data_IF_869501129543
#
_entry.id   IF_869501129543
#
_cell.length_a   1.000
_cell.length_b   1.000
_cell.length_c   1.000
_cell.angle_alpha   90.00
_cell.angle_beta   90.00
_cell.angle_gamma   90.00
#
_symmetry.space_group_name_H-M   'P 1'
#
loop_
_entity.id
_entity.type
_entity.pdbx_description
1 polymer ?
#
# COMPACT_ATOMS: atom_id res chain seq x y z
N UNK A 1 33.86 12.12 15.63
CA UNK A 1 33.89 11.84 14.07
C UNK A 1 32.19 11.83 13.96
N UNK A 2 31.23 12.63 13.67
CA UNK A 2 30.36 12.62 13.36
C UNK A 2 29.33 11.88 12.19
N UNK A 3 29.24 10.57 12.63
CA UNK A 3 28.09 10.12 11.74
C UNK A 3 27.04 10.70 11.29
N UNK A 4 26.68 11.09 10.45
CA UNK A 4 25.61 11.92 9.66
C UNK A 4 25.63 11.71 8.41
N UNK A 5 24.08 10.64 8.44
CA UNK A 5 23.93 10.49 7.02
C UNK A 5 22.68 9.64 6.73
N UNK A 6 21.46 10.09 6.87
CA UNK A 6 19.96 8.96 7.26
C UNK A 6 19.92 8.42 5.87
N UNK A 7 19.09 7.06 6.59
CA UNK A 7 18.20 6.95 5.89
C UNK A 7 16.96 7.64 5.12
N UNK A 8 17.32 7.97 3.80
CA UNK A 8 16.22 8.62 2.89
C UNK A 8 15.83 7.66 2.19
N UNK A 9 16.07 6.70 2.11
CA UNK A 9 14.92 5.38 1.10
C UNK A 9 13.89 5.00 1.26
N UNK A 10 13.72 4.61 2.82
CA UNK A 10 12.61 4.55 3.44
C UNK A 10 10.95 4.87 2.79
N UNK A 11 10.86 6.47 3.02
CA UNK A 11 9.77 7.54 2.74
C UNK A 11 9.09 6.60 0.76
N UNK A 12 10.07 6.24 0.56
CA UNK A 12 9.46 6.22 -1.38
C UNK A 12 9.23 4.57 -1.44
N UNK A 13 9.03 3.49 -0.28
CA UNK A 13 8.26 2.58 -1.02
C UNK A 13 7.46 2.47 -0.58
N UNK A 14 6.42 3.20 0.22
CA UNK A 14 4.88 3.51 0.86
C UNK A 14 3.77 4.30 -0.45
N UNK A 15 4.92 4.56 -1.47
CA UNK A 15 3.43 5.52 -2.34
C UNK A 15 4.10 4.23 -4.02
N UNK A 16 3.54 3.14 -3.49
CA UNK A 16 3.88 2.02 -4.05
C UNK A 16 2.47 2.66 -5.63
N UNK A 17 1.91 3.56 -5.47
CA UNK A 17 1.26 4.28 -6.50
C UNK A 17 1.11 5.79 -7.39
N UNK A 18 2.35 5.56 -6.97
CA UNK A 18 2.96 6.83 -7.75
C UNK A 18 3.32 6.76 -9.18
N UNK A 19 2.82 7.18 -10.28
CA UNK A 19 3.10 7.05 -11.30
C UNK A 19 4.25 7.89 -11.37
N UNK A 20 5.46 7.63 -11.58
CA UNK A 20 6.68 8.25 -12.04
C UNK A 20 6.41 8.13 -13.96
N UNK A 21 6.87 9.19 -14.03
CA UNK A 21 6.93 9.22 -15.57
C UNK A 21 7.65 8.08 -15.97
N UNK A 22 7.11 6.93 -16.75
CA UNK A 22 8.20 6.25 -17.57
C UNK A 22 9.00 6.67 -18.74
N UNK A 23 9.58 7.35 -18.35
CA UNK A 23 11.25 7.69 -18.67
C UNK A 23 11.39 6.33 -19.46
N UNK A 24 12.16 5.97 -20.42
CA UNK A 24 12.52 5.18 -20.98
C UNK A 24 14.27 4.65 -20.10
N UNK A 25 13.93 4.03 -19.22
CA UNK A 25 14.96 3.44 -18.14
C UNK A 25 15.26 1.88 -19.41
N UNK A 26 16.50 2.35 -19.39
CA UNK A 26 17.37 1.10 -20.35
C UNK A 26 17.06 -0.42 -19.41
N UNK A 27 16.14 -1.36 -20.30
CA UNK A 27 16.14 -2.60 -19.81
C UNK A 27 16.86 -3.01 -18.83
N UNK A 28 17.44 -3.25 -17.67
CA UNK A 28 18.28 -4.16 -17.27
C UNK A 28 17.90 -5.00 -16.58
N UNK A 29 18.22 -6.29 -17.61
CA UNK A 29 18.34 -7.74 -17.15
C UNK A 29 18.48 -8.03 -15.64
N UNK A 30 17.31 -8.63 -15.31
CA UNK A 30 17.10 -8.99 -13.73
C UNK A 30 18.12 -9.98 -13.72
N UNK A 31 19.00 -10.27 -13.38
CA UNK A 31 20.15 -10.74 -12.67
C UNK A 31 19.44 -12.34 -12.08
N UNK A 32 19.09 -13.06 -12.22
CA UNK A 32 18.62 -14.33 -11.40
C UNK A 32 19.77 -15.48 -10.64
N UNK A 33 20.47 -15.34 -9.52
CA UNK A 33 21.33 -16.29 -8.90
C UNK A 33 20.47 -17.08 -8.15
N UNK A 34 21.11 -18.80 -8.25
CA UNK A 34 20.60 -19.33 -7.31
C UNK A 34 21.46 -19.60 -6.03
N UNK A 35 20.74 -19.78 -5.02
CA UNK A 35 21.26 -20.20 -3.59
C UNK A 35 21.92 -21.60 -3.20
N UNK A 36 22.51 -22.05 -2.82
CA UNK A 36 23.18 -23.40 -2.25
C UNK A 36 22.18 -24.50 -2.19
N UNK A 37 21.21 -24.48 -1.78
CA UNK A 37 20.15 -25.38 -1.29
C UNK A 37 19.10 -25.79 -2.57
N UNK A 38 19.25 -24.76 -3.68
CA UNK A 38 18.57 -24.78 -4.78
C UNK A 38 19.20 -25.52 -5.94
N UNK A 39 18.78 -27.05 -5.47
CA UNK A 39 19.29 -27.90 -6.88
C UNK A 39 17.99 -28.13 -8.45
N UNK A 40 18.39 -27.26 -9.48
CA UNK A 40 18.16 -27.29 -10.65
C UNK A 40 18.21 -28.72 -11.39
N UNK A 41 18.99 -29.33 -11.10
CA UNK A 41 19.77 -30.96 -11.85
C UNK A 41 18.39 -31.57 -12.35
N UNK A 42 17.20 -31.69 -11.52
CA UNK A 42 16.13 -32.63 -11.96
C UNK A 42 14.71 -30.95 -12.11
N UNK A 43 13.57 -31.99 -12.91
CA UNK A 43 12.35 -31.15 -12.67
C UNK A 43 11.77 -31.89 -11.57
N UNK A 44 11.11 -31.10 -10.76
CA UNK A 44 10.27 -29.78 -10.97
C UNK A 44 10.76 -28.51 -10.89
N UNK A 45 12.20 -28.49 -10.21
CA UNK A 45 12.72 -27.04 -9.86
C UNK A 45 13.15 -26.90 -10.75
N UNK A 46 14.00 -27.28 -11.58
CA UNK A 46 14.43 -27.07 -12.83
C UNK A 46 13.31 -26.11 -13.43
N UNK A 47 12.13 -26.44 -13.80
CA UNK A 47 11.43 -25.81 -14.37
C UNK A 47 10.58 -24.68 -13.84
N UNK A 48 10.21 -25.00 -12.30
CA UNK A 48 9.84 -23.64 -11.56
C UNK A 48 11.05 -22.24 -11.43
N UNK A 49 12.37 -22.58 -11.73
CA UNK A 49 13.33 -21.70 -11.85
C UNK A 49 12.99 -21.11 -12.89
N UNK A 50 12.96 -21.78 -14.38
CA UNK A 50 12.79 -21.17 -15.86
C UNK A 50 11.21 -20.28 -15.34
N UNK A 51 10.25 -20.97 -14.89
CA UNK A 51 8.92 -20.06 -14.98
C UNK A 51 9.37 -18.77 -14.25
N UNK A 52 9.89 -18.63 -12.93
CA UNK A 52 10.35 -17.63 -12.31
C UNK A 52 11.33 -16.65 -13.36
N UNK A 53 12.41 -17.11 -13.79
CA UNK A 53 12.98 -16.65 -14.79
C UNK A 53 12.39 -16.09 -15.71
N UNK A 54 11.41 -16.52 -16.17
CA UNK A 54 10.38 -15.80 -17.58
C UNK A 54 9.61 -14.90 -16.73
N UNK A 55 8.92 -14.82 -15.98
CA UNK A 55 8.48 -13.92 -15.22
C UNK A 55 9.19 -12.62 -14.56
N UNK A 56 10.11 -12.82 -14.83
CA UNK A 56 10.99 -11.92 -14.17
C UNK A 56 11.36 -10.77 -15.43
N UNK A 57 11.67 -11.83 -16.53
CA UNK A 57 12.10 -11.16 -17.93
C UNK A 57 10.80 -10.57 -18.39
N UNK A 58 9.80 -11.41 -18.40
CA UNK A 58 8.43 -10.36 -18.57
C UNK A 58 8.06 -9.34 -17.80
N UNK A 59 7.39 -8.13 -18.47
CA UNK A 59 6.88 -7.06 -17.90
C UNK A 59 5.40 -7.05 -18.01
N UNK A 60 5.15 -7.86 -17.07
CA UNK A 60 3.52 -7.21 -16.49
C UNK A 60 3.05 -6.30 -16.46
N UNK A 61 2.03 -5.80 -16.82
CA UNK A 61 1.38 -4.66 -17.10
C UNK A 61 -0.57 -4.98 -16.32
N UNK A 62 -0.86 -3.89 -15.28
CA UNK A 62 -2.09 -4.22 -15.17
C UNK A 62 -3.17 -4.34 -16.20
N UNK A 63 -2.88 -4.02 -17.52
CA UNK A 63 -3.87 -4.29 -18.97
C UNK A 63 -3.46 -5.85 -19.16
N UNK A 64 -2.34 -6.73 -19.04
CA UNK A 64 -1.94 -7.42 -19.58
C UNK A 64 -1.68 -8.26 -18.57
N UNK A 65 -2.97 -9.41 -18.14
CA UNK A 65 -2.59 -10.74 -16.99
C UNK A 65 -1.38 -11.52 -17.42
N UNK A 66 -0.18 -11.65 -16.81
CA UNK A 66 1.09 -12.29 -16.85
C UNK A 66 0.43 -13.71 -17.08
N UNK A 67 0.92 -14.34 -18.18
CA UNK A 67 1.36 -16.02 -18.58
C UNK A 67 1.75 -16.70 -17.59
N UNK A 68 2.79 -16.45 -17.23
CA UNK A 68 3.10 -16.91 -15.79
C UNK A 68 2.46 -17.10 -14.37
N UNK A 69 1.52 -16.38 -13.96
CA UNK A 69 0.71 -16.51 -13.18
C UNK A 69 -0.57 -17.25 -13.19
N UNK A 70 -0.74 -18.02 -11.99
CA UNK A 70 -1.84 -18.55 -12.22
C UNK A 70 -3.19 -17.46 -12.91
N UNK A 71 -4.01 -18.25 -14.13
CA UNK A 71 -4.92 -17.66 -14.47
C UNK A 71 -6.33 -17.58 -13.51
N UNK A 72 -6.65 -18.60 -12.85
CA UNK A 72 -7.87 -18.71 -11.84
C UNK A 72 -7.66 -17.50 -11.07
N UNK A 73 -6.40 -17.82 -10.47
CA UNK A 73 -6.05 -16.65 -9.41
C UNK A 73 -5.82 -15.06 -9.84
N UNK A 74 -5.59 -15.11 -11.15
CA UNK A 74 -5.89 -13.39 -11.73
C UNK A 74 -6.92 -13.08 -12.38
N UNK A 75 -8.15 -14.35 -12.32
CA UNK A 75 -9.42 -13.75 -12.48
C UNK A 75 -10.28 -13.43 -11.32
N UNK A 76 -9.84 -13.93 -10.19
CA UNK A 76 -10.27 -12.87 -9.11
C UNK A 76 -9.42 -12.03 -8.28
N UNK A 77 -8.11 -12.01 -8.59
CA UNK A 77 -7.22 -10.56 -8.09
C UNK A 77 -6.81 -10.21 -9.05
N UNK A 78 -7.15 -9.36 -10.44
CA UNK A 78 -6.36 -8.85 -11.37
C UNK A 78 -5.29 -8.30 -11.12
N UNK A 79 -5.15 -7.38 -10.43
CA UNK A 79 -4.16 -6.44 -9.85
C UNK A 79 -3.12 -6.91 -8.78
N UNK A 80 -3.49 -7.74 -7.98
CA UNK A 80 -2.72 -8.16 -6.47
C UNK A 80 -2.05 -9.56 -7.25
N UNK A 81 -0.42 -8.90 -8.11
CA UNK A 81 0.57 -9.00 -8.01
C UNK A 81 1.65 -8.65 -7.21
N UNK A 82 2.03 -9.10 -6.17
CA UNK A 82 3.01 -8.67 -4.90
C UNK A 82 4.12 -8.26 -5.90
N UNK A 83 4.28 -8.68 -7.13
CA UNK A 83 6.05 -8.62 -7.09
C UNK A 83 6.27 -7.51 -8.18
N UNK A 84 4.80 -7.22 -9.28
CA UNK A 84 4.37 -6.24 -10.35
C UNK A 84 5.52 -4.93 -10.06
N UNK A 85 5.28 -4.40 -9.27
CA UNK A 85 5.94 -2.86 -8.03
C UNK A 85 7.49 -3.11 -8.39
N UNK A 86 7.68 -4.31 -7.66
CA UNK A 86 8.81 -4.71 -7.64
C UNK A 86 9.74 -4.79 -8.67
N UNK A 87 9.17 -5.61 -9.65
CA UNK A 87 10.15 -6.21 -10.88
C UNK A 87 10.41 -4.91 -11.64
N UNK A 88 9.82 -3.79 -11.73
CA UNK A 88 9.35 -2.57 -12.26
C UNK A 88 11.00 -1.07 -11.86
N UNK A 89 10.89 -1.74 -10.22
CA UNK A 89 12.21 -0.85 -9.89
C UNK A 89 13.46 -1.13 -9.57
N UNK A 90 13.68 -1.52 -10.83
CA UNK A 90 15.18 -1.76 -10.74
C UNK A 90 16.56 -2.13 -10.08
N UNK A 91 15.95 -3.25 -8.99
CA UNK A 91 16.22 -3.97 -8.10
C UNK A 91 17.43 -5.00 -8.96
N UNK A 92 19.02 -4.93 -8.98
CA UNK A 92 19.64 -5.60 -9.53
C UNK A 92 19.87 -6.91 -9.22
N UNK A 93 19.84 -7.52 -8.59
CA UNK A 93 20.12 -8.60 -7.42
C UNK A 93 19.09 -9.39 -6.94
N UNK A 94 18.73 -10.18 -7.68
CA UNK A 94 17.62 -11.71 -7.24
C UNK A 94 18.40 -13.01 -6.50
N UNK A 95 18.11 -13.52 -5.42
CA UNK A 95 18.46 -14.69 -5.59
C UNK A 95 17.64 -15.71 -4.64
N UNK A 96 17.22 -16.63 -5.42
CA UNK A 96 16.36 -17.76 -5.03
C UNK A 96 17.07 -18.62 -3.79
N UNK A 97 16.60 -18.29 -2.76
CA UNK A 97 17.55 -18.73 -1.23
C UNK A 97 16.82 -20.10 -0.98
N UNK A 98 15.86 -20.33 -1.25
CA UNK A 98 14.76 -21.80 -1.13
C UNK A 98 13.44 -21.76 -2.68
N UNK A 99 13.93 -23.49 -2.76
CA UNK A 99 12.80 -23.75 -3.52
C UNK A 99 12.43 -25.02 -2.87
N UNK A 100 11.47 -25.65 -2.50
CA UNK A 100 11.01 -26.80 -1.58
C UNK A 100 9.82 -27.24 -1.89
N UNK A 101 9.35 -28.66 -1.56
CA UNK A 101 8.02 -28.88 -2.01
C UNK A 101 6.86 -28.53 -0.66
N UNK A 102 5.84 -27.49 -1.11
CA UNK A 102 5.26 -26.83 0.36
C UNK A 102 4.40 -28.22 1.29
N UNK A 103 4.90 -28.28 2.45
CA UNK A 103 4.32 -28.82 3.38
C UNK A 103 2.61 -29.36 2.95
N UNK A 104 2.16 -31.02 2.84
CA UNK A 104 0.66 -31.48 2.60
C UNK A 104 0.53 -30.80 1.52
N UNK A 105 1.29 -30.69 0.55
CA UNK A 105 0.60 -30.33 -1.02
C UNK A 105 1.55 -31.02 -1.96
N UNK A 106 1.09 -32.44 -2.28
CA UNK A 106 1.75 -32.63 -3.75
C UNK A 106 2.20 -32.22 -4.83
N UNK A 107 1.81 -31.10 -5.30
CA UNK A 107 1.93 -30.62 -6.01
C UNK A 107 2.05 -28.72 -6.21
N UNK A 108 2.70 -28.96 -5.29
CA UNK A 108 2.99 -26.62 -4.82
C UNK A 108 4.34 -27.02 -4.43
N UNK A 109 5.40 -25.75 -4.61
CA UNK A 109 6.29 -25.21 -4.24
C UNK A 109 6.17 -24.17 -4.01
N UNK A 110 7.18 -24.28 -2.62
CA UNK A 110 7.56 -22.91 -2.02
C UNK A 110 8.57 -22.01 -2.95
N UNK A 111 8.87 -21.35 -3.36
CA UNK A 111 9.85 -20.59 -3.70
C UNK A 111 10.51 -18.96 -2.91
N UNK A 112 11.71 -18.87 -2.44
CA UNK A 112 11.64 -17.63 -1.53
C UNK A 112 12.82 -17.22 -2.60
N UNK A 113 13.07 -15.66 -2.74
CA UNK A 113 13.74 -14.60 -3.35
C UNK A 113 14.12 -13.66 -3.10
N UNK A 114 15.69 -13.74 -2.43
CA UNK A 114 16.16 -12.52 -1.47
C UNK A 114 16.03 -11.25 -2.68
N UNK A 115 15.79 -9.91 -2.77
CA UNK A 115 16.03 -8.84 -3.03
C UNK A 115 17.19 -8.07 -2.21
N UNK A 116 18.30 -8.00 -2.86
CA UNK A 116 19.12 -6.89 -2.01
C UNK A 116 20.03 -5.79 -3.06
N UNK A 117 20.03 -4.62 -2.46
CA UNK A 117 20.70 -3.70 -3.17
C UNK A 117 22.61 -3.79 -2.81
N UNK A 118 23.56 -3.40 -3.16
CA UNK A 118 24.46 -3.36 -3.18
C UNK A 118 24.94 -2.09 -2.89
N UNK A 119 25.95 -1.72 -1.73
CA UNK A 119 26.45 -0.35 -1.72
C UNK A 119 27.92 -0.48 -1.17
N UNK A 120 28.78 1.13 -0.87
CA UNK A 120 30.03 1.07 -0.58
C UNK A 120 30.73 0.06 -1.64
N UNK A 121 30.53 0.62 -3.24
CA UNK A 121 31.36 -0.16 -4.37
C UNK A 121 30.93 -1.96 -4.26
N UNK A 122 30.31 -2.16 -3.84
CA UNK A 122 29.68 -3.55 -3.41
C UNK A 122 30.18 -4.44 -2.36
N UNK A 123 30.80 -3.85 -1.17
CA UNK A 123 31.75 -4.35 0.16
C UNK A 123 30.58 -4.44 0.81
N UNK A 124 29.15 -4.14 0.46
CA UNK A 124 27.81 -4.52 1.52
C UNK A 124 26.46 -4.21 0.67
N UNK A 125 25.77 -5.53 1.33
CA UNK A 125 24.65 -5.76 0.92
C UNK A 125 23.43 -5.64 1.80
N UNK A 126 22.44 -4.94 1.36
CA UNK A 126 21.45 -4.56 2.37
C UNK A 126 20.41 -5.70 1.67
N UNK A 127 19.54 -6.12 2.39
CA UNK A 127 18.22 -6.84 2.07
C UNK A 127 17.58 -6.19 1.71
N UNK A 128 16.00 -5.87 1.06
CA UNK A 128 15.46 -4.86 0.60
C UNK A 128 14.19 -5.59 0.53
N UNK A 129 13.79 -7.23 0.16
CA UNK A 129 12.84 -8.17 0.53
C UNK A 129 13.33 -9.36 0.41
N UNK A 130 12.66 -9.97 1.18
CA UNK A 130 12.48 -11.47 1.30
C UNK A 130 11.01 -12.12 0.49
N UNK A 131 10.76 -12.46 -0.92
CA UNK A 131 10.03 -13.03 -1.50
C UNK A 131 9.36 -14.31 -1.07
N UNK A 132 7.76 -14.33 -1.13
CA UNK A 132 7.39 -16.12 -1.13
C UNK A 132 6.83 -16.30 -1.53
N UNK A 133 6.78 -16.98 -2.80
CA UNK A 133 5.91 -17.16 -3.89
C UNK A 133 5.62 -18.72 -4.23
N UNK A 134 4.26 -19.22 -4.67
CA UNK A 134 3.82 -20.54 -4.67
C UNK A 134 4.16 -20.65 -6.09
N UNK A 135 4.77 -21.70 -6.48
CA UNK A 135 4.51 -22.70 -7.67
C UNK A 135 3.77 -23.72 -7.72
N UNK A 136 2.94 -23.73 -8.57
CA UNK A 136 1.60 -24.60 -8.75
C UNK A 136 1.28 -25.42 -10.21
N UNK A 137 0.44 -26.53 -10.10
CA UNK A 137 0.13 -26.89 -10.85
C UNK A 137 -1.44 -26.23 -11.71
N UNK A 138 -1.07 -26.05 -12.64
CA UNK A 138 -2.60 -25.28 -13.31
C UNK A 138 -2.92 -26.26 -14.60
N UNK A 139 -3.73 -26.65 -15.18
CA UNK A 139 -3.68 -27.77 -16.33
C UNK A 139 -2.80 -27.93 -16.83
N UNK A 140 -1.94 -28.72 -15.94
CA UNK A 140 -0.55 -29.65 -16.61
C UNK A 140 0.74 -28.83 -16.64
N UNK A 141 0.39 -27.88 -16.30
CA UNK A 141 1.87 -26.82 -16.12
C UNK A 141 1.92 -25.84 -15.22
N UNK A 142 3.15 -25.71 -14.98
CA UNK A 142 3.35 -24.83 -13.49
C UNK A 142 2.90 -23.61 -13.85
N UNK A 143 2.89 -22.89 -12.64
CA UNK A 143 2.36 -21.09 -12.51
C UNK A 143 2.48 -20.73 -11.41
N UNK A 144 2.88 -19.73 -11.20
CA UNK A 144 3.13 -18.98 -9.85
C UNK A 144 2.12 -18.54 -9.54
N UNK A 145 1.73 -18.53 -7.75
CA UNK A 145 0.40 -18.26 -7.42
C UNK A 145 0.57 -17.11 -6.31
N UNK A 146 -0.19 -16.78 -5.51
CA UNK A 146 -0.19 -16.06 -4.35
C UNK A 146 0.21 -16.51 -2.81
N UNK A 147 0.99 -16.09 -2.06
CA UNK A 147 1.33 -16.32 -1.11
C UNK A 147 -0.34 -16.60 0.29
N UNK A 148 -0.96 -15.78 -0.03
CA UNK A 148 -2.07 -14.94 1.13
C UNK A 148 -3.08 -16.04 0.62
N UNK A 149 -3.64 -16.80 -0.16
CA UNK A 149 -4.67 -18.01 -0.47
C UNK A 149 -3.93 -19.09 0.18
N UNK A 150 -3.21 -19.06 0.10
CA UNK A 150 -2.51 -20.49 0.48
C UNK A 150 -2.21 -20.65 2.19
N UNK A 151 -1.75 -19.07 2.40
CA UNK A 151 -1.55 -19.13 4.33
C UNK A 151 -2.44 -19.06 4.82
N UNK A 152 -3.93 -18.08 4.46
CA UNK A 152 -5.40 -18.30 4.62
C UNK A 152 -6.07 -19.25 4.38
N UNK A 153 -5.53 -20.46 3.55
CA UNK A 153 -6.59 -21.23 3.47
C UNK A 153 -7.93 -21.83 4.55
N UNK A 154 -7.03 -22.40 5.29
CA UNK A 154 -8.05 -22.63 6.58
C UNK A 154 -7.88 -21.78 7.89
N UNK A 155 -7.87 -20.45 7.22
CA UNK A 155 -8.57 -19.28 8.37
C UNK A 155 -10.06 -19.15 8.55
N UNK A 156 -10.55 -19.20 9.55
CA UNK A 156 -12.09 -18.73 9.96
C UNK A 156 -12.65 -17.13 8.97
N UNK A 157 -13.73 -17.27 8.55
CA UNK A 157 -14.12 -16.50 7.59
C UNK A 157 -15.72 -15.97 8.29
N UNK A 158 -15.67 -14.14 8.25
CA UNK A 158 -17.29 -13.94 9.07
C UNK A 158 -17.75 -12.89 7.99
N UNK A 159 -18.90 -13.14 7.13
CA UNK A 159 -19.36 -11.44 6.01
C UNK A 159 -20.51 -11.17 6.73
N UNK A 160 -19.69 -9.93 7.16
CA UNK A 160 -20.72 -8.60 7.94
C UNK A 160 -21.09 -7.34 7.05
N UNK A 161 -22.03 -7.52 6.44
CA UNK A 161 -22.43 -6.14 5.46
C UNK A 161 -21.86 -6.77 3.91
N UNK A 162 -21.02 -5.81 3.49
CA UNK A 162 -20.26 -5.99 2.00
C UNK A 162 -18.89 -6.70 2.59
N UNK A 163 -18.16 -6.85 3.48
CA UNK A 163 -16.95 -7.03 4.25
C UNK A 163 -17.09 -8.86 4.87
N UNK A 164 -16.29 -9.57 3.70
CA UNK A 164 -15.82 -10.55 4.81
C UNK A 164 -14.92 -10.48 5.17
N UNK A 165 -14.71 -10.37 6.67
CA UNK A 165 -13.33 -10.63 7.01
C UNK A 165 -13.08 -11.83 7.57
N UNK A 166 -11.73 -12.24 7.43
CA UNK A 166 -10.33 -13.10 7.39
C UNK A 166 -9.91 -12.90 8.37
N UNK A 167 -9.50 -14.00 9.29
CA UNK A 167 -8.44 -13.75 10.56
C UNK A 167 -7.84 -15.53 11.03
N UNK A 168 -6.76 -14.76 11.70
CA UNK A 168 -5.87 -16.46 12.23
C UNK A 168 -6.79 -16.94 13.35
N UNK A 169 -6.90 -18.47 13.17
CA UNK A 169 -7.75 -19.31 14.22
C UNK A 169 -7.03 -18.71 15.68
N UNK A 170 -6.14 -18.38 16.12
CA UNK A 170 -5.93 -17.54 17.87
C UNK A 170 -5.87 -16.39 17.55
N UNK A 171 -6.68 -15.44 16.81
CA UNK A 171 -7.12 -14.33 16.72
C UNK A 171 -8.40 -13.98 17.32
N UNK A 172 -8.50 -12.80 18.38
CA UNK A 172 -9.66 -12.89 18.62
C UNK A 172 -10.74 -12.20 18.01
N UNK A 173 -11.70 -12.09 17.38
CA UNK A 173 -12.32 -11.05 16.46
C UNK A 173 -13.58 -10.50 17.12
N UNK A 174 -13.80 -9.68 17.04
CA UNK A 174 -14.25 -8.36 17.17
C UNK A 174 -15.27 -8.12 16.39
N UNK A 175 -16.44 -8.70 16.36
CA UNK A 175 -18.10 -8.75 15.87
C UNK A 175 -18.69 -7.43 15.91
N UNK A 176 -18.57 -6.66 17.00
CA UNK A 176 -18.84 -5.28 17.12
C UNK A 176 -17.91 -4.47 16.53
N UNK A 177 -16.46 -4.51 16.20
CA UNK A 177 -15.82 -3.39 15.66
C UNK A 177 -16.04 -3.55 13.97
N UNK A 178 -16.23 -5.10 13.77
CA UNK A 178 -16.30 -5.29 12.42
C UNK A 178 -17.28 -4.75 11.91
N UNK A 179 -18.36 -4.89 12.21
CA UNK A 179 -19.52 -4.86 12.19
C UNK A 179 -19.84 -2.83 11.83
N UNK A 180 -19.09 -2.42 12.88
CA UNK A 180 -18.84 -0.52 12.57
C UNK A 180 -18.40 -0.46 11.21
N UNK A 181 -17.19 -1.20 10.85
CA UNK A 181 -16.14 -0.86 9.74
C UNK A 181 -17.18 -1.22 8.21
N UNK A 182 -18.13 -2.57 8.36
CA UNK A 182 -18.93 -3.02 7.55
C UNK A 182 -20.26 -1.40 7.22
N UNK A 183 -20.36 -0.71 8.39
CA UNK A 183 -21.13 0.37 8.16
C UNK A 183 -20.73 1.66 7.80
N UNK A 184 -19.29 1.68 8.04
CA UNK A 184 -18.21 2.96 8.14
C UNK A 184 -18.47 3.13 6.17
N UNK A 185 -17.96 1.74 5.61
CA UNK A 185 -18.44 1.31 3.93
C UNK A 185 -19.19 2.31 3.30
N UNK A 186 -20.37 1.32 3.69
CA UNK A 186 -21.71 1.90 3.31
C UNK A 186 -22.51 3.39 3.28
N UNK A 187 -21.83 4.29 4.80
CA UNK A 187 -21.86 5.43 4.94
C UNK A 187 -21.27 6.66 4.62
N UNK A 188 -20.10 5.73 4.27
CA UNK A 188 -19.17 6.65 3.63
C UNK A 188 -19.66 6.52 1.68
N UNK A 189 -19.80 5.60 1.28
CA UNK A 189 -20.14 5.49 0.02
C UNK A 189 -21.73 6.44 0.04
N UNK A 190 -22.80 6.10 0.85
CA UNK A 190 -23.58 7.29 0.47
C UNK A 190 -23.50 8.76 0.88
N UNK A 191 -22.71 8.94 1.67
CA UNK A 191 -22.09 10.63 1.83
C UNK A 191 -21.37 10.91 0.79
N UNK A 192 -20.51 10.19 0.07
CA UNK A 192 -19.94 11.02 -1.32
C UNK A 192 -20.88 10.58 -2.37
N UNK A 193 -21.80 9.76 -2.68
CA UNK A 193 -22.41 9.72 -3.71
C UNK A 193 -22.05 8.71 -4.57
N UNK A 194 -21.25 7.75 -3.84
CA UNK A 194 -20.60 6.76 -4.67
C UNK A 194 -21.46 5.13 -4.29
N UNK A 195 -20.54 4.57 -5.75
CA UNK A 195 -21.23 3.34 -4.98
C UNK A 195 -20.13 2.59 -3.95
N UNK A 196 -21.38 1.29 -3.14
CA UNK A 196 -20.43 0.69 -2.25
C UNK A 196 -20.09 -0.04 -2.46
N UNK A 197 -18.64 -0.78 -2.49
CA UNK A 197 -17.76 -1.86 -2.85
C UNK A 197 -18.33 -2.29 -2.31
N UNK A 198 -18.64 -3.84 -3.08
CA UNK A 198 -18.94 -4.91 -2.61
C UNK A 198 -17.94 -6.32 -2.65
N UNK A 199 -18.35 -7.43 -1.94
CA UNK A 199 -17.33 -8.71 -1.60
C UNK A 199 -15.84 -8.09 -1.40
N UNK A 200 -15.63 -7.07 -0.84
CA UNK A 200 -14.48 -6.78 -0.18
C UNK A 200 -14.32 -7.94 0.91
N UNK A 201 -12.67 -8.41 0.90
CA UNK A 201 -11.93 -9.11 1.65
C UNK A 201 -11.08 -8.54 2.65
N UNK A 202 -11.47 -8.29 3.90
CA UNK A 202 -10.42 -7.61 4.77
C UNK A 202 -9.90 -8.84 5.68
N UNK A 203 -8.00 -9.31 5.25
CA UNK A 203 -7.60 -10.04 6.23
C UNK A 203 -6.61 -9.20 7.75
N UNK A 204 -7.40 -9.80 8.74
CA UNK A 204 -6.58 -9.67 9.98
C UNK A 204 -5.94 -10.15 9.86
N UNK A 205 -4.53 -9.11 10.70
CA UNK A 205 -3.10 -10.08 11.39
C UNK A 205 -2.84 -9.70 12.92
N UNK A 206 -2.39 -10.17 13.66
CA UNK A 206 -1.95 -10.21 14.78
C UNK A 206 -1.23 -8.33 15.03
N UNK A 207 0.09 -8.37 13.93
CA UNK A 207 0.81 -7.36 13.45
C UNK A 207 1.12 -7.00 12.01
N UNK A 208 1.87 -6.27 11.76
CA UNK A 208 2.60 -5.79 10.70
C UNK A 208 3.46 -6.35 10.13
N UNK A 209 3.74 -7.93 10.76
CA UNK A 209 5.60 -8.49 10.44
C UNK A 209 4.48 -9.76 9.53
N UNK A 210 3.26 -10.30 10.35
CA UNK A 210 2.50 -11.32 10.10
C UNK A 210 1.51 -10.69 8.64
N UNK A 211 1.05 -9.57 8.91
CA UNK A 211 0.55 -9.16 7.59
C UNK A 211 1.44 -9.41 6.44
N UNK A 212 2.54 -8.57 6.29
CA UNK A 212 3.81 -9.10 5.11
C UNK A 212 3.97 -10.44 5.07
N UNK A 213 3.50 -11.01 5.95
CA UNK A 213 4.58 -12.62 5.56
C UNK A 213 3.43 -13.15 5.05
N UNK A 214 1.85 -12.66 5.41
CA UNK A 214 0.19 -13.14 4.92
C UNK A 214 0.75 -12.70 3.05
N UNK A 215 0.77 -11.36 3.03
CA UNK A 215 0.86 -11.02 1.63
C UNK A 215 2.44 -11.41 1.02
N UNK A 216 2.71 -12.26 1.00
CA UNK A 216 4.14 -12.91 0.79
C UNK A 216 5.57 -12.21 0.75
N UNK A 217 5.69 -11.17 1.64
CA UNK A 217 6.94 -11.08 2.32
C UNK A 217 7.66 -11.35 3.67
N UNK A 218 8.15 -12.25 3.53
CA UNK A 218 8.87 -12.62 4.59
C UNK A 218 10.02 -12.11 5.65
N UNK A 219 10.31 -11.35 4.78
CA UNK A 219 10.93 -9.75 5.33
C UNK A 219 10.84 -8.46 4.77
N UNK A 220 10.60 -7.56 5.01
CA UNK A 220 10.48 -6.00 4.51
C UNK A 220 10.93 -5.39 5.43
N UNK A 221 10.86 -3.95 5.29
CA UNK A 221 12.26 -3.00 6.03
C UNK A 221 10.80 -2.39 7.41
N UNK A 222 10.00 -2.42 6.68
CA UNK A 222 8.71 -1.60 7.18
C UNK A 222 7.77 -2.66 7.93
N UNK A 223 8.52 -4.00 8.56
CA UNK A 223 7.44 -5.42 9.01
C UNK A 223 7.63 -4.70 10.23
N UNK A 224 8.57 -3.99 10.88
CA UNK A 224 8.69 -3.67 12.49
C UNK A 224 7.55 -2.58 12.60
N UNK A 225 7.43 -2.22 12.18
CA UNK A 225 6.09 -0.92 12.11
C UNK A 225 5.14 -1.51 13.32
N UNK A 226 4.23 -0.69 14.17
CA UNK A 226 3.59 -0.91 15.01
C UNK A 226 2.05 -0.71 14.63
N UNK A 227 2.16 0.30 13.13
CA UNK A 227 0.84 0.00 12.53
C UNK A 227 0.81 -0.17 10.95
N UNK A 228 0.32 -0.31 10.63
CA UNK A 228 0.16 -0.68 8.58
C UNK A 228 -0.89 -1.61 8.37
N UNK A 229 -1.24 -0.53 7.39
CA UNK A 229 -2.40 -1.64 6.33
C UNK A 229 -2.10 -1.29 4.94
N UNK A 230 -2.95 -2.45 3.98
CA UNK A 230 -2.55 -2.21 2.83
C UNK A 230 -4.02 -2.79 1.86
N UNK A 231 -4.28 -2.22 0.45
CA UNK A 231 -5.32 -2.37 0.21
C UNK A 231 -4.89 -2.20 -1.14
N UNK A 232 -5.88 -3.24 -1.97
CA UNK A 232 -6.05 -2.97 -3.63
C UNK A 232 -7.51 -2.97 -3.83
N UNK A 233 -7.51 -1.84 -4.08
CA UNK A 233 -9.10 -1.77 -4.50
C UNK A 233 -9.22 -2.54 -5.90
N UNK A 234 -8.83 -2.60 -6.35
CA UNK A 234 -9.58 -3.22 -7.73
C UNK A 234 -9.47 -4.80 -7.52
N UNK A 235 -9.22 -5.30 -6.49
CA UNK A 235 -8.67 -6.71 -5.77
C UNK A 235 -10.27 -6.78 -4.76
N UNK A 236 -10.81 -5.43 -4.37
CA UNK A 236 -11.54 -5.44 -3.14
C UNK A 236 -10.63 -6.00 -2.15
N UNK A 237 -9.33 -6.10 -1.50
CA UNK A 237 -8.36 -6.82 -0.69
C UNK A 237 -8.07 -5.26 0.30
N UNK A 238 -8.37 -6.02 1.46
CA UNK A 238 -7.74 -4.90 2.48
C UNK A 238 -6.81 -5.98 3.51
N UNK A 239 -5.80 -6.02 4.31
CA UNK A 239 -4.90 -6.37 4.64
C UNK A 239 -4.54 -5.39 5.88
N UNK A 240 -4.98 -5.83 7.19
CA UNK A 240 -4.80 -5.18 8.31
C UNK A 240 -3.71 -5.68 9.45
N UNK A 241 -2.68 -4.69 9.59
CA UNK A 241 -1.54 -5.31 10.84
C UNK A 241 -1.44 -4.63 11.58
N UNK A 242 -2.32 -3.57 12.02
CA UNK A 242 -2.70 -2.60 13.66
C UNK A 242 -3.16 -3.80 14.44
N UNK A 243 -2.34 -4.23 15.66
CA UNK A 243 -3.32 -4.96 16.49
C UNK A 243 -3.94 -4.47 17.57
N UNK A 244 -3.64 -3.02 17.68
CA UNK A 244 -4.89 -2.14 18.07
C UNK A 244 -6.36 -1.74 17.46
N UNK A 245 -6.40 -2.22 16.32
CA UNK A 245 -7.28 -1.69 15.43
C UNK A 245 -8.34 -3.33 14.67
N UNK A 246 -7.10 -3.87 14.54
CA UNK A 246 -7.94 -5.21 13.50
C UNK A 246 -8.81 -4.96 12.85
N UNK A 247 -10.19 -5.08 13.13
CA UNK A 247 -11.44 -4.81 12.30
C UNK A 247 -11.60 -3.29 12.02
N UNK A 248 -10.75 -2.57 13.08
CA UNK A 248 -11.14 -1.17 12.87
C UNK A 248 -10.52 -0.42 11.98
N UNK A 249 -9.62 -0.96 10.83
CA UNK A 249 -8.53 -0.09 10.68
C UNK A 249 -9.38 0.19 9.38
N UNK A 250 -10.11 1.52 9.36
CA UNK A 250 -10.92 2.19 8.41
C UNK A 250 -10.30 2.96 7.13
N UNK A 251 -9.04 3.38 7.45
CA UNK A 251 -7.98 3.88 6.48
C UNK A 251 -8.04 3.24 5.20
N UNK A 252 -7.92 2.04 5.13
CA UNK A 252 -8.12 0.89 4.00
C UNK A 252 -9.09 1.32 3.05
N UNK A 253 -10.41 1.08 4.01
CA UNK A 253 -11.23 0.72 3.92
C UNK A 253 -11.94 1.88 2.96
N UNK A 254 -11.63 3.37 3.58
CA UNK A 254 -12.12 4.63 2.56
C UNK A 254 -11.13 4.58 1.42
N UNK A 255 -9.84 3.95 1.24
CA UNK A 255 -9.53 3.94 -0.40
C UNK A 255 -10.46 2.90 -1.04
N UNK A 256 -10.84 2.02 -0.98
CA UNK A 256 -11.66 1.29 -1.64
C UNK A 256 -12.96 1.99 -1.93
N UNK A 257 -13.59 2.60 -0.64
CA UNK A 257 -14.72 3.65 -1.40
C UNK A 257 -14.73 4.86 -2.09
N UNK A 258 -13.31 5.47 -1.80
CA UNK A 258 -13.09 6.32 -2.71
C UNK A 258 -12.39 6.26 -4.53
N UNK A 259 -11.74 4.57 -4.43
CA UNK A 259 -11.15 4.43 -5.70
C UNK A 259 -12.13 4.87 -7.08
N UNK A 260 -13.90 4.74 -7.04
CA UNK A 260 -14.36 5.11 -8.48
C UNK A 260 -14.12 6.61 -8.82
N UNK A 261 -13.27 7.22 -7.98
CA UNK A 261 -12.34 8.98 -8.04
C UNK A 261 -11.21 8.80 -8.01
N UNK A 262 -10.29 8.06 -7.12
CA UNK A 262 -9.10 8.48 -7.13
C UNK A 262 -8.52 7.59 -8.48
N UNK A 263 -8.81 7.32 -9.37
CA UNK A 263 -7.93 6.40 -10.55
C UNK A 263 -6.77 6.43 -10.89
N UNK A 264 -5.99 5.16 -10.29
CA UNK A 264 -4.61 5.41 -10.56
C UNK A 264 -3.94 6.28 -11.48
N UNK A 265 -3.04 7.40 -11.52
CA UNK A 265 -2.20 8.24 -12.39
C UNK A 265 -3.26 9.61 -12.77
N UNK A 266 -4.55 9.79 -12.32
CA UNK A 266 -4.95 10.69 -12.51
C UNK A 266 -5.87 12.14 -11.10
N UNK A 267 -5.04 11.32 -9.77
CA UNK A 267 -5.61 11.91 -8.58
C UNK A 267 -3.93 12.11 -8.21
N UNK A 268 -3.16 13.18 -7.21
CA UNK A 268 -2.26 13.26 -6.38
C UNK A 268 -2.05 12.56 -5.50
N UNK A 269 -1.17 11.69 -5.28
CA UNK A 269 -1.36 10.27 -3.86
C UNK A 269 -1.65 10.82 -2.77
N UNK A 270 -0.95 12.04 -2.58
CA UNK A 270 -1.61 12.96 -1.32
C UNK A 270 -3.07 13.14 -0.56
N UNK A 271 -3.88 13.46 -2.37
CA UNK A 271 -4.87 13.49 -1.90
C UNK A 271 -5.86 12.50 -1.14
N UNK A 272 -5.50 11.55 -2.04
CA UNK A 272 -5.48 9.71 -1.91
C UNK A 272 -5.68 9.63 -0.49
N UNK A 273 -4.31 9.82 0.31
CA UNK A 273 -4.47 9.53 1.35
C UNK A 273 -4.70 10.18 2.42
N UNK A 274 -4.65 11.61 2.08
CA UNK A 274 -5.40 12.61 2.47
C UNK A 274 -7.19 12.77 3.29
N UNK A 275 -7.61 11.81 1.64
CA UNK A 275 -9.25 11.36 1.56
C UNK A 275 -9.22 10.16 2.88
N UNK A 276 -8.73 9.53 2.72
CA UNK A 276 -8.40 8.32 3.80
C UNK A 276 -8.13 8.41 5.08
N UNK A 277 -7.13 9.56 5.24
CA UNK A 277 -6.59 9.57 6.53
C UNK A 277 -7.75 10.81 6.91
N UNK A 278 -8.91 11.90 6.75
CA UNK A 278 -9.51 12.57 6.79
C UNK A 278 -10.97 12.03 7.30
N UNK A 279 -11.25 10.73 6.27
CA UNK A 279 -12.64 10.00 6.79
C UNK A 279 -12.23 8.66 7.46
N UNK A 280 -11.17 8.45 7.54
CA UNK A 280 -10.88 6.91 8.24
C UNK A 280 -9.82 6.87 9.69
N UNK A 281 -9.16 7.76 9.88
CA UNK A 281 -8.01 8.14 10.84
C UNK A 281 -6.94 7.39 10.20
N UNK A 282 -6.09 7.73 10.62
CA UNK A 282 -4.78 6.83 10.72
C UNK A 282 -4.32 6.67 12.03
N UNK A 283 -2.99 5.57 12.13
CA UNK A 283 -1.89 5.31 12.98
C UNK A 283 -2.79 4.95 14.25
N UNK A 284 -4.33 4.79 14.27
CA UNK A 284 -5.17 4.32 15.38
C UNK A 284 -5.82 5.83 16.29
N UNK A 285 -5.84 6.85 15.70
CA UNK A 285 -6.50 7.93 15.52
C UNK A 285 -7.49 8.21 14.79
N UNK A 286 -8.65 9.07 14.91
CA UNK A 286 -9.36 9.49 14.45
C UNK A 286 -8.86 11.03 13.73
N UNK A 287 -9.58 11.70 12.81
CA UNK A 287 -8.82 12.79 12.13
C UNK A 287 -8.78 14.01 13.17
N UNK A 288 -9.52 14.08 13.95
CA UNK A 288 -9.35 14.86 15.07
C UNK A 288 -8.32 15.18 16.17
N UNK A 289 -8.05 13.29 16.54
CA UNK A 289 -6.63 12.76 17.43
C UNK A 289 -5.54 13.45 16.70
N UNK A 290 -5.39 13.12 15.33
CA UNK A 290 -3.70 14.08 14.48
C UNK A 290 -3.75 15.55 14.47
N UNK A 291 -4.84 16.13 14.24
CA UNK A 291 -4.72 17.47 14.14
C UNK A 291 -3.63 18.05 15.49
N UNK A 292 -3.63 17.58 16.77
CA UNK A 292 -2.62 17.88 18.08
C UNK A 292 -1.46 18.35 17.48
N UNK A 293 -1.06 16.88 17.24
CA UNK A 293 0.26 16.42 16.48
C UNK A 293 0.77 16.92 15.31
N UNK A 294 0.26 17.27 14.07
CA UNK A 294 -0.13 18.21 12.92
C UNK A 294 0.73 19.80 13.90
N UNK A 295 -0.46 20.73 14.13
CA UNK A 295 -0.51 21.26 14.82
C UNK A 295 0.80 22.00 15.26
N UNK A 296 1.18 21.16 16.42
CA UNK A 296 2.79 21.43 17.11
C UNK A 296 3.78 21.05 16.33
N UNK A 297 3.94 20.28 14.57
CA UNK A 297 4.52 20.12 14.41
C UNK A 297 4.83 21.69 13.34
N UNK A 298 3.56 21.96 12.71
CA UNK A 298 3.84 23.42 11.67
C UNK A 298 4.07 24.90 12.53
N UNK A 299 3.88 24.38 14.12
CA UNK A 299 4.15 25.45 14.83
C UNK A 299 5.67 25.80 15.20
N UNK A 300 6.59 24.49 15.13
CA UNK A 300 7.97 24.22 15.28
C UNK A 300 8.64 24.81 13.71
N UNK A 301 7.91 24.26 13.04
CA UNK A 301 8.54 24.36 11.65
C UNK A 301 7.69 25.22 10.50
N UNK A 302 7.90 27.10 11.02
CA UNK A 302 7.58 28.06 10.18
C UNK A 302 7.21 27.87 8.80
N UNK A 303 8.91 27.25 8.03
CA UNK A 303 8.72 27.21 6.51
C UNK A 303 7.68 25.75 5.68
N UNK A 304 7.20 25.31 6.96
CA UNK A 304 6.55 23.97 6.30
C UNK A 304 5.53 24.43 5.54
N UNK A 305 5.20 24.09 4.17
CA UNK A 305 3.88 24.60 3.54
C UNK A 305 3.26 23.47 2.78
N UNK A 306 2.22 23.42 2.33
CA UNK A 306 1.65 22.19 1.13
C UNK A 306 2.19 21.61 0.17
N UNK A 307 2.83 23.38 -0.79
CA UNK A 307 3.99 22.53 -1.88
C UNK A 307 5.21 21.36 -0.97
N UNK A 308 5.91 22.49 0.14
CA UNK A 308 6.90 21.73 0.19
C UNK A 308 6.52 20.29 0.40
N UNK A 309 5.15 19.72 1.54
CA UNK A 309 4.49 18.58 2.30
C UNK A 309 4.52 18.03 0.76
N UNK A 310 3.74 18.40 -0.41
CA UNK A 310 3.63 17.73 -1.56
C UNK A 310 4.57 16.89 -2.33
N UNK A 311 5.61 18.15 -2.16
CA UNK A 311 6.78 17.81 -3.49
C UNK A 311 7.81 16.48 -2.42
N UNK A 312 8.78 16.89 -1.13
CA UNK A 312 8.80 16.28 -0.22
C UNK A 312 8.50 16.19 1.21
N UNK A 313 7.25 15.27 1.11
CA UNK A 313 7.07 15.27 2.47
C UNK A 313 8.05 15.05 3.94
N UNK A 314 8.03 14.80 4.86
CA UNK A 314 8.73 15.23 6.13
C UNK A 314 8.44 13.47 6.03
N UNK A 315 9.70 12.78 6.52
CA UNK A 315 9.42 11.27 7.36
C UNK A 315 8.31 11.35 8.32
N UNK A 316 7.98 10.61 8.57
CA UNK A 316 6.84 9.87 9.55
C UNK A 316 7.49 10.10 11.13
N UNK A 317 6.89 10.80 12.11
CA UNK A 317 7.35 10.81 13.36
C UNK A 317 6.21 10.19 14.22
N UNK A 318 6.45 8.58 14.96
CA UNK A 318 5.53 8.33 15.69
C UNK A 318 4.00 8.04 15.14
N UNK A 319 2.94 8.88 15.54
CA UNK A 319 1.86 8.91 14.69
C UNK A 319 1.55 9.93 13.59
N UNK A 320 2.75 10.59 13.63
CA UNK A 320 2.15 12.31 12.79
C UNK A 320 2.67 11.92 11.49
N UNK A 321 1.89 11.59 10.56
CA UNK A 321 2.49 11.60 8.98
C UNK A 321 1.89 13.20 8.78
N UNK A 322 2.92 14.19 8.19
CA UNK A 322 2.90 15.37 7.83
C UNK A 322 2.19 15.65 6.64
N UNK A 323 2.33 14.63 5.78
CA UNK A 323 1.73 14.39 4.24
C UNK A 323 0.67 14.21 4.05
N UNK A 324 0.05 13.04 5.38
CA UNK A 324 -1.02 12.52 5.35
C UNK A 324 -2.17 13.45 6.04
N UNK A 325 -1.52 13.79 7.20
CA UNK A 325 -2.66 14.56 7.95
C UNK A 325 -2.58 15.99 7.45
N UNK A 326 -1.66 16.56 6.84
CA UNK A 326 -1.65 18.08 6.29
C UNK A 326 -2.69 18.10 4.73
N UNK A 327 -2.58 17.28 4.03
CA UNK A 327 -3.73 16.64 2.82
C UNK A 327 -4.83 16.54 3.28
N UNK A 328 -5.08 15.84 4.85
CA UNK A 328 -6.37 15.74 5.36
C UNK A 328 -7.15 16.74 5.56
N UNK A 329 -6.79 17.83 6.53
CA UNK A 329 -6.46 19.31 6.67
C UNK A 329 -7.25 20.01 5.43
N UNK A 330 -6.46 19.63 4.00
CA UNK A 330 -6.83 20.55 3.12
C UNK A 330 -7.95 19.82 2.43
N UNK A 331 -8.23 18.28 2.60
CA UNK A 331 -9.47 17.80 2.16
C UNK A 331 -10.99 18.14 2.56
N UNK A 332 -10.64 18.19 4.54
CA UNK A 332 -11.50 19.14 4.99
C UNK A 332 -12.12 20.41 4.85
N UNK A 333 -11.19 21.34 4.59
CA UNK A 333 -11.12 22.58 4.25
C UNK A 333 -12.12 22.51 2.75
N UNK A 334 -11.88 21.76 1.74
CA UNK A 334 -12.41 22.01 0.56
C UNK A 334 -13.79 21.14 0.61
N UNK A 335 -14.09 20.23 1.85
CA UNK A 335 -15.08 20.19 1.75
C UNK A 335 -16.18 20.64 2.44
N UNK A 336 -15.71 21.83 3.63
CA UNK A 336 -16.48 22.23 4.45
C UNK A 336 -16.91 23.76 3.59
N UNK A 337 -16.00 24.05 2.68
CA UNK A 337 -16.30 24.98 1.42
C UNK A 337 -17.42 24.60 -0.14
N UNK A 338 -17.48 23.76 -0.05
CA UNK A 338 -18.15 23.25 -1.32
C UNK A 338 -18.74 22.13 -1.49
N UNK A 339 -18.66 21.33 -0.30
CA UNK A 339 -19.13 19.99 -0.21
C UNK A 339 -18.46 18.69 -0.63
N UNK A 340 -19.27 17.45 -1.17
CA UNK A 340 -18.75 16.79 -1.66
C UNK A 340 -18.47 17.10 -3.38
N UNK A 341 -19.23 17.44 -4.35
CA UNK A 341 -18.74 18.33 -5.14
C UNK A 341 -17.64 19.26 -5.54
N UNK A 342 -17.07 19.61 -4.74
CA UNK A 342 -15.40 20.49 -4.61
C UNK A 342 -14.56 19.60 -4.35
N UNK A 343 -14.48 18.61 -3.53
CA UNK A 343 -13.88 17.20 -3.11
C UNK A 343 -13.80 16.34 -4.55
N UNK A 344 -14.81 16.08 -5.13
CA UNK A 344 -14.91 15.39 -6.63
C UNK A 344 -14.01 16.20 -7.46
N UNK A 345 -13.55 17.96 -7.71
CA UNK A 345 -13.40 18.60 -8.55
C UNK A 345 -11.65 18.75 -7.76
N UNK A 346 -11.50 18.44 -6.82
CA UNK A 346 -10.08 18.41 -6.19
C UNK A 346 -9.15 16.90 -6.83
N UNK A 347 -9.85 16.26 -6.23
CA UNK A 347 -9.59 14.36 -6.74
C UNK A 347 -9.46 14.78 -8.17
N UNK A 348 -10.35 15.40 -8.86
CA UNK A 348 -9.72 15.27 -10.71
C UNK A 348 -9.02 16.26 -10.98
N UNK A 349 -8.32 16.99 -10.28
CA UNK A 349 -7.17 18.03 -10.59
C UNK A 349 -6.27 17.67 -10.84
N UNK A 350 -5.73 16.64 -11.22
CA UNK A 350 -4.53 15.83 -11.65
C UNK A 350 -3.63 15.56 -10.91
N UNK A 351 -2.30 15.29 -11.17
CA UNK A 351 -1.49 14.35 -10.63
C UNK A 351 -0.25 15.44 -10.10
N UNK A 352 -0.38 16.58 -10.58
CA UNK A 352 0.83 17.47 -10.33
C UNK A 352 0.81 18.37 -9.00
N UNK A 353 1.82 18.97 -8.18
CA UNK A 353 1.38 19.47 -7.54
C UNK A 353 0.68 21.11 -7.53
N UNK A 354 0.85 21.83 -8.74
CA UNK A 354 0.61 22.87 -9.17
C UNK A 354 -0.94 22.58 -9.47
N UNK A 355 -1.45 21.71 -10.00
CA UNK A 355 -3.23 21.56 -10.46
C UNK A 355 -3.17 21.29 -9.24
N UNK A 356 -2.83 20.46 -8.21
CA UNK A 356 -4.21 20.20 -7.30
C UNK A 356 -3.70 21.47 -6.10
N UNK A 357 -2.73 22.12 -6.05
CA UNK A 357 -2.53 23.41 -4.85
C UNK A 357 -3.70 24.86 -5.60
N UNK A 358 -3.62 24.82 -6.96
CA UNK A 358 -4.06 25.74 -7.81
C UNK A 358 -5.84 25.46 -7.73
N UNK A 359 -6.10 24.23 -7.98
CA UNK A 359 -7.01 23.85 -8.02
C UNK A 359 -8.29 24.12 -6.58
N UNK A 360 -7.38 23.46 -5.42
CA UNK A 360 -7.53 23.70 -3.54
C UNK A 360 -7.75 25.25 -3.92
N UNK A 361 -6.81 26.36 -4.31
CA UNK A 361 -6.97 27.21 -3.98
C UNK A 361 -8.57 27.96 -4.62
N UNK A 362 -8.65 27.83 -5.70
CA UNK A 362 -9.59 28.42 -6.58
C UNK A 362 -11.11 27.54 -5.97
N UNK A 363 -11.23 26.45 -5.39
CA UNK A 363 -12.61 25.73 -4.86
C UNK A 363 -12.70 26.80 -3.08
N UNK A 364 -11.12 26.82 -2.74
CA UNK A 364 -11.86 27.65 -1.28
C UNK A 364 -11.84 28.71 -1.63
N UNK A 365 -11.69 29.71 -2.68
CA UNK A 365 -12.06 31.01 -3.18
C UNK A 365 -10.51 31.93 -2.79
N UNK A 366 -9.78 31.66 -3.32
CA UNK A 366 -8.50 32.18 -2.49
C UNK A 366 -7.61 32.36 -3.55
N UNK A 367 -6.36 33.27 -3.95
CA UNK A 367 -5.48 33.33 -4.58
C UNK A 367 -3.95 31.96 -4.09
N UNK A 368 -3.60 31.63 -5.06
CA UNK A 368 -2.57 30.69 -4.49
C UNK A 368 -1.71 30.64 -3.47
N UNK A 369 -1.09 32.26 -3.94
CA UNK A 369 -0.56 32.50 -2.08
C UNK A 369 -1.21 32.43 -1.21
N UNK A 370 -2.58 32.68 -1.18
CA UNK A 370 -2.88 32.60 0.18
C UNK A 370 -3.71 31.31 0.92
N UNK A 371 -3.33 30.36 0.06
CA UNK A 371 -3.73 28.89 0.28
C UNK A 371 -2.98 28.54 1.72
N UNK A 372 -1.63 28.57 1.58
CA UNK A 372 -0.84 27.93 2.70
C UNK A 372 -0.86 29.06 4.64
N UNK A 373 -1.38 30.31 3.63
CA UNK A 373 -1.55 30.91 4.88
C UNK A 373 -3.17 30.49 5.84
N UNK A 374 -3.89 30.31 4.94
CA UNK A 374 -5.31 29.91 4.91
C UNK A 374 -5.23 27.71 5.81
N UNK A 375 -4.33 27.16 5.32
CA UNK A 375 -4.02 25.99 5.99
C UNK A 375 -3.93 26.11 7.03
N UNK A 376 -2.70 26.82 7.30
CA UNK A 376 -2.10 26.94 8.47
C UNK A 376 -2.93 27.80 9.58
N UNK A 377 -4.01 28.90 9.25
CA UNK A 377 -4.53 29.11 10.50
C UNK A 377 -5.44 28.09 11.01
N UNK A 378 -6.05 27.68 9.69
CA UNK A 378 -7.16 26.44 9.76
C UNK A 378 -5.97 25.30 10.89
N UNK A 379 -5.04 24.76 10.88
CA UNK A 379 -4.24 23.56 11.50
C UNK A 379 -3.86 24.37 13.00
N UNK A 380 -3.52 25.83 12.54
CA UNK A 380 -2.46 26.54 14.08
C UNK A 380 -3.69 26.99 15.38
N UNK A 381 -5.25 26.56 14.62
CA UNK A 381 -6.32 27.57 15.08
C UNK A 381 -7.40 26.13 16.53
N UNK A 382 -6.61 25.02 16.08
CA UNK A 382 -6.65 24.04 16.89
C UNK A 382 -6.11 23.68 17.91
N UNK A 383 -5.20 24.49 18.32
CA UNK A 383 -4.51 24.86 19.67
C UNK A 383 -4.85 25.71 20.69
N UNK A 384 -5.75 26.79 19.77
CA UNK A 384 -6.72 27.74 20.82
C UNK A 384 -7.60 27.17 21.75
N UNK A 385 -7.41 27.52 22.89
CA UNK A 385 -8.63 26.77 23.47
C UNK A 385 -10.19 27.29 23.40
#
# INVERSE_FOLDING_TARGET
MKLGGPLRVIAAMVALHASWPLAAQAHQSISLALGWGVDTARSPERDIVRLWQAYLADRPDSNHPSPHWSASEQAEFPDFDLLRGYVYQGFPAWTVVQLTPAPGADSTYVLRTLVAGTYDSGKAVKPLALFRVYAVRENGRWVLGNAFLRLTRDWPRETLGSVTFVYPPSYHFDRSRARASARFVDSLAAAFGLPAPSGVRYYVTHDVEEMFRVMGLDYFPSGHDTAGGRSSAVDRLVFSGFSKLGEGYRHELAHLVFWPMTRVGHTHWLVSEGLATWTGGAAGLDFDGLLPGLARYVRAHPDVSLESIASDPPPREGTLDVGYDGFAVLCEMVFKKGGVQAVKSLVAAGSSVDEVLGTAARLLGLGRGDLDAAWRRRVLGILTP
#
